data_IF_093528038074
#
_entry.id   IF_093528038074
#
_cell.length_a   1.000
_cell.length_b   1.000
_cell.length_c   1.000
_cell.angle_alpha   90.00
_cell.angle_beta   90.00
_cell.angle_gamma   90.00
#
_symmetry.space_group_name_H-M   'P 1'
#
loop_
_entity.id
_entity.type
_entity.pdbx_description
1 polymer ?
#
# COMPACT_ATOMS: atom_id res chain seq x y z
N UNK A 1 -10.21 -2.76 -20.56
CA UNK A 1 -9.44 -2.46 -19.76
C UNK A 1 -9.37 -1.42 -18.91
N UNK A 2 -9.24 -0.41 -18.89
CA UNK A 2 -9.47 0.78 -18.07
C UNK A 2 -10.25 0.66 -17.12
N UNK A 3 -11.53 0.68 -17.52
CA UNK A 3 -12.60 0.74 -17.01
C UNK A 3 -12.54 -0.52 -15.96
N UNK A 4 -11.76 -1.92 -15.71
CA UNK A 4 -11.88 -3.01 -15.56
C UNK A 4 -10.99 -2.25 -14.47
N UNK A 5 -9.98 -2.06 -14.57
CA UNK A 5 -8.54 -1.56 -13.97
C UNK A 5 -9.64 -0.23 -13.09
N UNK A 6 -10.37 0.26 -13.32
CA UNK A 6 -10.29 1.60 -12.55
C UNK A 6 -11.77 0.67 -11.31
N UNK A 7 -12.34 0.09 -12.02
CA UNK A 7 -13.23 -0.68 -10.86
C UNK A 7 -12.58 -1.23 -9.84
N UNK A 8 -11.55 -1.97 -10.47
CA UNK A 8 -10.17 -3.21 -9.08
C UNK A 8 -9.34 -2.51 -8.36
N UNK A 9 -9.31 -1.09 -8.60
CA UNK A 9 -8.70 -0.43 -7.78
C UNK A 9 -9.48 0.53 -7.03
N UNK A 10 -9.62 -0.28 -5.72
CA UNK A 10 -10.91 0.06 -4.57
C UNK A 10 -9.86 0.83 -3.46
N UNK A 11 -10.52 2.25 -2.79
CA UNK A 11 -10.43 2.79 -2.04
C UNK A 11 -11.32 2.43 -0.64
N UNK A 12 -10.90 2.10 0.40
CA UNK A 12 -11.68 2.25 1.56
C UNK A 12 -11.24 3.51 2.57
N UNK A 13 -12.17 4.49 2.41
CA UNK A 13 -12.74 5.62 3.98
C UNK A 13 -12.22 5.15 4.88
N UNK A 14 -11.16 6.00 6.09
CA UNK A 14 -11.21 5.47 6.86
C UNK A 14 -10.75 4.25 7.82
N UNK A 15 -10.61 3.60 6.64
CA UNK A 15 -10.11 1.99 6.92
C UNK A 15 -9.17 1.94 8.18
N UNK A 16 -8.48 2.80 8.64
CA UNK A 16 -7.48 2.83 10.12
C UNK A 16 -7.64 4.13 10.49
N UNK A 17 -7.93 3.90 12.23
CA UNK A 17 -8.20 5.38 12.92
C UNK A 17 -6.71 6.55 12.56
N UNK A 18 -7.18 7.13 12.64
CA UNK A 18 -6.52 8.66 12.57
C UNK A 18 -5.56 8.52 14.30
N UNK A 19 -5.78 7.96 15.24
CA UNK A 19 -4.72 7.91 16.31
C UNK A 19 -3.90 6.39 15.78
N UNK A 20 -3.96 5.48 15.13
CA UNK A 20 -3.08 4.29 14.68
C UNK A 20 -2.27 5.00 13.84
N UNK A 21 -2.42 5.81 12.80
CA UNK A 21 -2.00 6.48 12.30
C UNK A 21 -0.47 7.41 13.04
N UNK A 22 -1.54 8.23 13.35
CA UNK A 22 -0.43 9.19 14.11
C UNK A 22 0.45 8.16 15.00
N UNK A 23 0.18 7.55 15.72
CA UNK A 23 1.44 6.40 16.34
C UNK A 23 2.42 6.02 15.18
N UNK A 24 1.88 5.39 13.93
CA UNK A 24 2.71 4.95 13.09
C UNK A 24 3.88 6.09 12.69
N UNK A 25 3.28 7.24 12.51
CA UNK A 25 4.45 8.42 12.34
C UNK A 25 5.19 8.83 13.24
N UNK A 26 4.81 9.07 14.39
CA UNK A 26 5.61 8.88 16.11
C UNK A 26 6.51 7.91 16.21
N UNK A 27 6.22 6.37 15.98
CA UNK A 27 7.03 5.22 15.98
C UNK A 27 8.17 5.58 14.61
N UNK A 28 7.81 5.80 13.56
CA UNK A 28 8.32 5.69 12.11
C UNK A 28 9.63 7.21 13.06
N UNK A 29 9.52 8.22 12.80
CA UNK A 29 10.60 9.22 13.04
C UNK A 29 11.59 9.27 14.25
N UNK A 30 10.45 8.10 15.17
CA UNK A 30 11.45 7.62 16.51
C UNK A 30 12.79 6.66 16.36
N UNK A 31 12.16 5.68 15.49
CA UNK A 31 12.45 4.78 15.35
C UNK A 31 14.40 5.42 14.62
N UNK A 32 15.11 4.42 15.08
CA UNK A 32 17.07 4.79 14.91
C UNK A 32 17.32 4.20 13.42
N UNK A 33 18.10 5.13 12.78
CA UNK A 33 18.43 5.52 11.64
C UNK A 33 18.87 3.99 11.00
N UNK A 34 19.57 3.32 11.31
CA UNK A 34 20.29 1.98 11.27
C UNK A 34 19.24 0.83 10.94
N UNK A 35 17.77 1.02 11.56
CA UNK A 35 16.90 0.13 10.90
C UNK A 35 15.33 1.03 9.90
N UNK A 36 15.93 1.77 9.33
CA UNK A 36 15.56 2.44 8.00
C UNK A 36 16.32 2.35 6.83
N UNK A 37 15.68 1.76 5.95
CA UNK A 37 16.25 1.27 4.75
C UNK A 37 16.33 2.81 3.71
N UNK A 38 17.18 3.41 3.78
CA UNK A 38 17.55 4.85 2.82
C UNK A 38 17.24 4.73 1.11
N UNK A 39 16.90 4.80 0.55
CA UNK A 39 16.60 4.90 -0.85
C UNK A 39 17.26 6.46 -1.59
N UNK A 40 18.11 6.39 -1.98
CA UNK A 40 18.60 7.85 -2.71
C UNK A 40 18.37 8.08 -3.75
N UNK A 41 17.76 7.44 -4.62
CA UNK A 41 17.27 7.78 -6.21
C UNK A 41 15.72 8.14 -5.66
N UNK A 42 15.09 7.95 -4.84
CA UNK A 42 14.15 8.20 -4.80
C UNK A 42 13.73 9.33 -3.38
N UNK A 43 14.90 9.13 -2.80
CA UNK A 43 14.62 10.12 -1.51
C UNK A 43 13.36 9.97 -0.73
N UNK A 44 13.61 8.57 -0.07
CA UNK A 44 12.41 7.50 0.61
C UNK A 44 13.27 6.59 1.41
N UNK A 45 12.52 6.93 2.88
CA UNK A 45 12.85 6.10 3.82
C UNK A 45 11.97 5.30 3.87
N UNK A 46 12.40 3.52 4.38
CA UNK A 46 11.07 2.68 4.74
C UNK A 46 11.60 1.86 5.88
N UNK A 47 10.69 1.30 6.52
CA UNK A 47 10.81 0.33 7.90
C UNK A 47 10.26 -1.25 7.55
N UNK A 48 10.66 -1.81 7.47
CA UNK A 48 9.57 -3.67 7.32
C UNK A 48 9.39 -3.54 8.57
N UNK A 49 7.70 -3.90 8.60
CA UNK A 49 7.63 -4.72 9.82
C UNK A 49 7.86 -5.96 9.97
N UNK A 50 8.92 -6.52 10.57
CA UNK A 50 9.07 -7.81 11.31
C UNK A 50 8.16 -8.68 12.15
N UNK A 51 7.56 -10.01 12.47
CA UNK A 51 7.30 -10.18 14.15
C UNK A 51 8.09 -10.48 14.70
N UNK A 52 9.75 -10.05 14.42
CA UNK A 52 11.02 -10.17 14.95
C UNK A 52 11.21 -8.97 15.52
N UNK A 53 10.40 -8.07 15.24
CA UNK A 53 10.80 -6.39 15.63
C UNK A 53 9.86 -6.09 16.68
N UNK A 54 10.29 -6.59 18.21
CA UNK A 54 9.15 -6.78 18.99
C UNK A 54 8.33 -4.89 18.77
N UNK A 55 8.70 -4.18 18.95
CA UNK A 55 7.77 -2.70 18.92
C UNK A 55 7.08 -2.61 17.10
N UNK A 56 7.17 -3.40 16.27
CA UNK A 56 6.04 -3.23 15.16
C UNK A 56 5.06 -4.26 15.13
N UNK A 57 5.22 -5.41 16.11
CA UNK A 57 4.41 -6.45 16.07
C UNK A 57 2.66 -5.93 16.38
N UNK A 58 2.45 -5.17 17.09
CA UNK A 58 0.91 -5.03 17.43
C UNK A 58 0.77 -3.93 16.33
N UNK A 59 1.43 -2.86 15.45
CA UNK A 59 0.82 -2.13 14.45
C UNK A 59 0.38 -3.32 13.07
N UNK A 60 1.70 -4.13 13.25
CA UNK A 60 1.54 -5.01 11.84
C UNK A 60 0.28 -6.47 12.45
N UNK A 61 -0.26 -6.86 13.63
CA UNK A 61 -1.43 -7.98 13.79
C UNK A 61 -2.34 -6.87 13.26
N UNK A 62 -2.62 -5.31 13.81
CA UNK A 62 -3.31 -4.59 13.23
C UNK A 62 -3.86 -3.89 11.92
N UNK A 63 -2.63 -3.97 11.12
CA UNK A 63 -2.82 -3.50 9.67
C UNK A 63 -3.25 -5.12 9.08
N UNK A 64 -2.65 -6.20 9.20
CA UNK A 64 -3.38 -7.13 9.01
C UNK A 64 -4.75 -7.74 9.16
N UNK A 65 -5.45 -7.52 10.47
CA UNK A 65 -6.71 -7.52 10.45
C UNK A 65 -7.89 -6.26 10.03
N UNK A 66 -7.41 -5.38 9.62
CA UNK A 66 -7.75 -4.05 8.79
C UNK A 66 -7.90 -4.92 7.56
N UNK A 67 -6.83 -5.00 6.86
CA UNK A 67 -6.86 -5.78 5.56
C UNK A 67 -7.68 -7.24 5.33
N UNK A 68 -7.90 -7.94 6.33
CA UNK A 68 -8.87 -8.76 6.39
C UNK A 68 -10.09 -8.97 6.25
N UNK A 69 -10.11 -7.65 7.32
CA UNK A 69 -11.94 -7.03 7.29
C UNK A 69 -12.41 -6.94 5.69
N UNK A 70 -11.38 -5.84 5.05
CA UNK A 70 -12.15 -5.30 3.72
C UNK A 70 -11.60 -6.41 2.63
N UNK A 71 -11.22 -7.13 3.00
CA UNK A 71 -10.66 -8.03 1.76
C UNK A 71 -12.03 -8.98 0.92
N UNK A 72 -13.09 -8.91 2.57
CA UNK A 72 -14.60 -10.03 1.81
C UNK A 72 -15.20 -9.02 0.42
N UNK A 73 -15.23 -7.55 0.86
CA UNK A 73 -16.02 -6.63 -0.18
C UNK A 73 -14.98 -6.59 -1.53
N UNK A 74 -13.98 -6.68 -1.15
CA UNK A 74 -13.08 -6.68 -2.68
C UNK A 74 -12.87 -7.77 -3.51
N UNK A 75 -12.99 -8.96 -2.77
CA UNK A 75 -13.28 -10.43 -3.52
C UNK A 75 -14.55 -10.43 -4.26
N UNK A 76 -16.09 -9.93 -3.50
CA UNK A 76 -16.92 -9.74 -3.95
C UNK A 76 -17.09 -9.17 -5.45
N UNK A 77 -16.33 -7.99 -4.90
CA UNK A 77 -16.63 -6.33 -6.30
C UNK A 77 -15.61 -7.12 -7.77
N UNK A 78 -14.37 -7.84 -7.31
CA UNK A 78 -13.43 -8.56 -8.48
C UNK A 78 -14.30 -9.53 -9.21
N UNK A 79 -15.11 -10.38 -8.38
CA UNK A 79 -15.70 -11.52 -9.11
C UNK A 79 -16.99 -11.08 -10.31
N UNK A 80 -17.86 -9.73 -9.49
CA UNK A 80 -18.68 -8.99 -9.74
C UNK A 80 -18.09 -8.98 -11.37
N UNK A 81 -16.85 -8.17 -11.46
CA UNK A 81 -15.87 -7.22 -12.20
C UNK A 81 -15.62 -8.18 -13.36
N UNK A 82 -14.12 -9.60 -13.44
CA UNK A 82 -13.94 -10.08 -13.74
C UNK A 82 -14.96 -11.38 -14.04
N UNK A 83 -15.55 -12.04 -13.46
CA UNK A 83 -16.43 -13.65 -13.64
C UNK A 83 -15.38 -14.55 -13.10
N UNK A 84 -14.23 -14.33 -13.34
CA UNK A 84 -13.54 -15.35 -13.28
C UNK A 84 -11.64 -14.99 -11.96
N UNK A 85 -12.55 -14.51 -11.05
CA UNK A 85 -11.42 -14.54 -9.59
C UNK A 85 -11.73 -15.36 -9.01
N UNK A 86 -10.53 -16.55 -8.92
CA UNK A 86 -10.69 -17.48 -8.18
C UNK A 86 -10.13 -17.62 -6.92
N UNK A 87 -9.26 -16.36 -6.43
CA UNK A 87 -8.48 -16.34 -5.35
C UNK A 87 -9.65 -16.15 -3.86
N UNK A 88 -9.57 -17.03 -3.42
CA UNK A 88 -10.06 -16.39 -1.72
C UNK A 88 -9.58 -16.06 -0.22
N UNK A 89 -8.33 -16.90 -0.52
CA UNK A 89 -7.15 -16.65 0.44
C UNK A 89 -6.13 -16.23 -0.28
N UNK A 90 -5.40 -15.18 1.20
CA UNK A 90 -4.12 -14.24 1.06
C UNK A 90 -3.24 -14.42 2.00
N UNK A 91 -1.67 -14.35 1.42
CA UNK A 91 -0.84 -14.13 2.43
C UNK A 91 0.04 -13.19 2.03
N UNK A 92 0.35 -12.06 3.02
CA UNK A 92 1.44 -11.03 2.91
C UNK A 92 2.79 -11.52 2.74
N UNK A 93 3.55 -10.65 2.04
CA UNK A 93 5.05 -10.25 2.48
C UNK A 93 5.54 -9.60 3.96
N UNK A 94 4.77 -9.25 4.65
CA UNK A 94 5.34 -8.29 5.34
C UNK A 94 4.60 -6.67 5.17
N UNK A 95 4.91 -6.10 6.35
CA UNK A 95 4.77 -4.49 5.68
C UNK A 95 5.56 -3.65 5.85
N UNK A 96 5.65 -2.83 5.23
CA UNK A 96 6.59 -1.61 5.31
C UNK A 96 6.05 -0.32 5.09
N UNK A 97 6.10 0.33 6.26
CA UNK A 97 6.12 1.78 6.19
C UNK A 97 6.81 3.27 5.49
N UNK A 98 6.56 3.07 4.42
CA UNK A 98 7.37 4.47 3.66
C UNK A 98 7.44 5.63 3.67
N UNK A 99 8.10 6.42 4.01
CA UNK A 99 8.36 7.90 4.18
C UNK A 99 8.51 8.43 2.83
N UNK A 100 7.98 9.63 2.23
CA UNK A 100 8.45 10.19 0.99
C UNK A 100 8.63 11.45 1.12
N UNK A 101 9.78 12.26 1.80
CA UNK A 101 9.48 13.42 1.89
C UNK A 101 9.17 14.45 0.88
N UNK A 102 9.01 15.48 1.51
CA UNK A 102 8.71 16.66 0.89
C UNK A 102 9.49 17.39 -0.36
N UNK A 103 8.53 16.94 -1.80
CA UNK A 103 9.22 17.81 -2.97
C UNK A 103 10.26 16.17 -3.69
N UNK A 104 9.56 15.41 -3.26
CA UNK A 104 10.04 14.05 -3.43
C UNK A 104 8.77 12.89 -3.82
N UNK A 105 9.24 11.88 -4.80
CA UNK A 105 7.95 10.71 -5.28
C UNK A 105 8.79 10.02 -6.50
N UNK A 106 7.40 9.02 -6.99
CA UNK A 106 8.27 8.04 -7.71
C UNK A 106 7.82 9.08 -9.81
N UNK A 107 8.52 9.33 -10.22
CA UNK A 107 8.02 10.44 -11.82
C UNK A 107 8.02 9.44 -12.57
N UNK A 108 8.40 7.85 -12.34
CA UNK A 108 8.09 6.79 -13.73
C UNK A 108 7.11 6.31 -12.58
N UNK A 109 6.00 5.74 -13.95
CA UNK A 109 5.14 4.56 -13.62
C UNK A 109 5.88 3.67 -13.58
N UNK A 110 5.33 2.60 -12.08
CA UNK A 110 6.20 1.00 -12.45
C UNK A 110 4.52 0.24 -11.44
N UNK A 111 4.64 -1.48 -11.67
CA UNK A 111 4.12 -1.93 -11.55
C UNK A 111 4.87 -2.68 -9.82
N UNK A 112 3.49 -3.25 -9.81
CA UNK A 112 4.00 -4.67 -8.03
C UNK A 112 4.23 -5.78 -8.44
N UNK A 113 4.13 -6.04 -9.69
CA UNK A 113 4.34 -7.16 -10.39
C UNK A 113 5.27 -7.92 -9.82
N UNK A 114 4.99 -9.10 -8.93
CA UNK A 114 6.59 -9.30 -8.43
C UNK A 114 5.86 -11.36 -8.57
N UNK A 115 7.34 -11.92 -8.47
CA UNK A 115 7.26 -13.54 -8.45
C UNK A 115 7.82 -13.85 -6.77
N UNK A 116 7.81 -14.84 -6.39
CA UNK A 116 8.65 -15.14 -5.30
C UNK A 116 8.22 -16.50 -5.23
N UNK A 117 9.52 -17.09 -5.10
CA UNK A 117 9.71 -18.91 -5.36
C UNK A 117 9.04 -19.38 -4.38
N UNK A 118 8.65 -18.83 -3.33
CA UNK A 118 7.80 -19.27 -2.03
C UNK A 118 6.19 -19.37 -1.91
N UNK A 119 5.91 -17.81 -2.64
CA UNK A 119 5.15 -17.15 -2.44
C UNK A 119 4.06 -17.54 -3.98
N UNK A 120 5.21 -18.02 -4.79
CA UNK A 120 4.34 -17.74 -6.02
C UNK A 120 4.07 -16.03 -6.60
N UNK A 121 3.18 -15.87 -7.15
CA UNK A 121 2.61 -14.35 -8.33
C UNK A 121 1.99 -13.95 -7.11
N UNK A 122 2.34 -12.23 -7.32
CA UNK A 122 1.88 -11.01 -6.48
C UNK A 122 0.71 -10.85 -7.34
N UNK A 123 -0.51 -10.75 -7.11
CA UNK A 123 -1.89 -10.90 -7.21
C UNK A 123 -2.90 -9.30 -6.98
N UNK A 124 -2.62 -9.11 -5.98
CA UNK A 124 -3.13 -7.86 -5.44
C UNK A 124 -2.07 -7.09 -4.45
N UNK A 125 -1.84 -5.62 -4.22
CA UNK A 125 -1.31 -4.40 -3.94
C UNK A 125 -2.38 -3.98 -2.87
N UNK A 126 -1.54 -3.25 -1.76
CA UNK A 126 -2.34 -2.55 -0.67
C UNK A 126 -1.26 -1.27 -0.22
N UNK A 127 -2.32 -0.26 -0.16
CA UNK A 127 -1.75 0.55 0.40
C UNK A 127 -2.49 1.48 1.35
N UNK A 128 -1.82 1.98 2.26
CA UNK A 128 -2.83 2.23 3.07
C UNK A 128 -2.23 4.01 3.76
N UNK A 129 -2.88 5.20 3.58
CA UNK A 129 -2.02 6.42 3.55
C UNK A 129 -2.39 6.60 5.27
N UNK A 130 -1.05 6.46 5.60
CA UNK A 130 -0.94 7.11 7.04
C UNK A 130 -1.16 8.64 7.63
N UNK A 131 -1.17 9.59 6.35
CA UNK A 131 -1.37 11.10 6.71
C UNK A 131 -2.05 11.52 5.22
N UNK A 132 -2.78 12.62 5.54
CA UNK A 132 -3.31 13.52 4.23
C UNK A 132 -2.33 14.12 3.94
N UNK A 133 -2.17 14.45 2.51
CA UNK A 133 -1.37 15.47 1.56
C UNK A 133 -1.77 16.49 0.88
N UNK A 134 -2.04 17.76 0.97
CA UNK A 134 -3.30 18.32 0.62
C UNK A 134 -2.79 18.86 -1.15
N UNK A 135 -1.36 18.90 -1.09
CA UNK A 135 -0.86 18.92 -2.93
C UNK A 135 0.07 17.76 -3.23
N UNK A 136 -0.15 17.84 -3.88
CA UNK A 136 0.48 16.02 -4.92
C UNK A 136 0.38 15.00 -3.38
N UNK A 137 1.29 13.83 -3.93
CA UNK A 137 1.22 12.28 -2.77
C UNK A 137 0.49 11.60 -3.69
N UNK A 138 -0.52 12.08 -5.01
CA UNK A 138 -1.60 11.28 -5.40
C UNK A 138 -0.62 10.03 -5.93
N UNK A 139 -1.57 8.76 -5.96
CA UNK A 139 -1.49 7.45 -6.68
C UNK A 139 -2.48 7.73 -7.44
N UNK A 140 -1.69 7.78 -9.11
CA UNK A 140 -2.42 7.97 -10.38
C UNK A 140 -1.71 6.41 -11.03
N UNK A 141 -3.14 6.15 -11.34
CA UNK A 141 -2.80 4.66 -12.36
C UNK A 141 -3.33 4.93 -13.79
N UNK A 142 -1.90 4.29 -14.73
CA UNK A 142 -1.64 4.65 -15.89
C UNK A 142 -3.23 4.44 -16.79
N UNK A 143 -3.38 5.27 -17.72
CA UNK A 143 -5.03 5.25 -17.92
C UNK A 143 -6.06 5.35 -17.42
N UNK A 144 -5.87 5.40 -16.08
CA UNK A 144 -7.13 5.19 -14.85
C UNK A 144 -6.90 6.59 -14.04
N UNK A 145 -7.82 6.33 -13.02
CA UNK A 145 -8.16 6.88 -11.58
C UNK A 145 -6.41 7.56 -11.53
N UNK A 146 -6.93 8.67 -10.75
CA UNK A 146 -6.10 8.80 -9.58
C UNK A 146 -6.87 9.07 -8.12
N UNK A 147 -6.31 8.62 -7.39
CA UNK A 147 -6.44 8.45 -5.92
C UNK A 147 -5.55 9.51 -4.86
N UNK A 148 -6.16 10.74 -4.38
CA UNK A 148 -5.79 11.48 -3.70
C UNK A 148 -5.34 10.43 -2.35
N UNK A 149 -4.34 11.12 -1.68
CA UNK A 149 -3.99 10.32 -0.34
C UNK A 149 -4.41 11.32 1.20
N UNK A 150 -5.64 10.61 1.48
CA UNK A 150 -6.18 10.96 3.03
C UNK A 150 -6.03 9.90 4.33
N UNK A 151 -5.67 10.60 5.14
CA UNK A 151 -5.58 10.17 6.24
C UNK A 151 -6.36 8.70 6.79
N UNK A 152 -5.95 7.38 7.28
CA UNK A 152 -6.16 6.05 6.97
C UNK A 152 -6.96 5.55 6.25
N UNK A 153 -7.30 6.19 4.86
CA UNK A 153 -7.71 5.43 3.67
C UNK A 153 -6.88 4.12 3.48
N UNK A 154 -7.50 3.10 2.63
CA UNK A 154 -6.86 1.50 2.55
C UNK A 154 -7.20 1.64 0.71
N UNK A 155 -6.14 1.61 -0.24
CA UNK A 155 -5.99 1.09 -1.29
C UNK A 155 -6.05 -0.37 -1.28
N UNK A 156 -6.79 -0.78 -2.30
CA UNK A 156 -6.55 -1.84 -2.90
C UNK A 156 -6.64 -2.19 -4.50
N UNK A 157 -5.36 -2.55 -5.02
CA UNK A 157 -5.59 -2.77 -6.20
C UNK A 157 -4.49 -4.48 -6.88
N UNK A 158 -5.12 -4.47 -8.40
CA UNK A 158 -4.30 -5.67 -8.78
C UNK A 158 -2.52 -5.26 -8.93
N UNK A 159 -2.04 -6.43 -8.51
CA UNK A 159 -0.66 -6.79 -8.73
C UNK A 159 -0.42 -7.03 -10.27
N UNK A 160 -0.36 -6.92 -11.09
CA UNK A 160 0.01 -7.49 -12.45
C UNK A 160 0.91 -6.21 -13.29
N UNK A 161 1.10 -7.38 -14.47
CA UNK A 161 2.41 -6.60 -15.04
C UNK A 161 1.99 -5.28 -15.79
N UNK A 162 0.65 -4.79 -16.02
CA UNK A 162 -0.37 -4.32 -16.91
C UNK A 162 -0.94 -3.29 -16.25
N UNK A 163 -1.10 -3.57 -14.92
CA UNK A 163 -1.28 -2.02 -14.09
C UNK A 163 -0.35 -1.38 -13.28
N UNK A 164 -0.12 -0.26 -14.07
CA UNK A 164 1.45 0.58 -13.89
C UNK A 164 0.14 1.82 -13.01
N UNK A 165 1.41 2.27 -12.26
CA UNK A 165 0.92 2.74 -11.13
C UNK A 165 2.08 4.10 -10.44
N UNK A 166 2.16 5.04 -10.44
CA UNK A 166 2.94 6.55 -9.51
C UNK A 166 2.69 6.78 -8.71
N UNK A 167 3.31 7.49 -7.69
CA UNK A 167 3.17 8.25 -7.00
C UNK A 167 3.80 9.78 -7.16
N UNK A 168 3.02 10.41 -7.00
CA UNK A 168 3.50 11.57 -7.54
C UNK A 168 3.76 12.79 -6.31
N UNK A 169 5.01 13.22 -6.59
CA UNK A 169 5.57 14.06 -6.43
C UNK A 169 4.93 14.65 -4.64
N UNK A 170 5.01 14.22 -3.51
CA UNK A 170 4.45 14.92 -2.37
C UNK A 170 4.76 16.64 -2.10
N UNK A 171 4.19 17.63 -2.27
CA UNK A 171 4.36 19.30 -2.47
C UNK A 171 4.37 19.84 -1.03
N UNK A 172 2.85 19.67 -0.13
CA UNK A 172 2.74 20.45 0.93
C UNK A 172 3.24 19.40 2.06
N UNK A 173 3.77 18.66 2.37
CA UNK A 173 4.22 17.99 3.41
C UNK A 173 4.77 16.33 3.16
N UNK A 174 6.01 15.66 4.28
CA UNK A 174 5.72 14.20 3.75
C UNK A 174 4.94 13.35 3.56
N UNK A 175 5.00 12.75 2.69
CA UNK A 175 4.29 11.57 2.58
C UNK A 175 4.16 9.96 3.36
N UNK A 176 3.38 9.28 4.19
CA UNK A 176 3.65 8.41 4.94
C UNK A 176 2.72 7.46 4.49
N UNK A 177 2.94 6.24 3.93
CA UNK A 177 2.06 5.23 3.34
C UNK A 177 2.59 3.52 4.20
N UNK A 178 1.68 3.08 3.90
CA UNK A 178 1.69 1.41 4.37
C UNK A 178 1.82 0.70 3.23
N UNK A 179 2.82 -0.34 2.50
CA UNK A 179 2.62 -0.89 1.42
C UNK A 179 2.46 -2.34 2.06
N UNK A 180 2.48 -3.36 1.41
CA UNK A 180 2.23 -4.82 0.83
C UNK A 180 1.89 -5.51 -0.11
N UNK A 181 2.33 -6.41 -0.32
CA UNK A 181 1.96 -7.48 -1.60
C UNK A 181 1.19 -8.47 -1.15
N UNK A 182 -0.09 -9.17 -1.71
CA UNK A 182 -0.76 -10.18 -1.11
C UNK A 182 -0.44 -11.39 -2.37
N UNK A 183 0.04 -12.36 -1.81
CA UNK A 183 0.21 -13.61 -2.90
C UNK A 183 -1.24 -14.39 -2.77
N UNK A 184 -1.62 -15.31 -3.75
CA UNK A 184 -2.33 -16.82 -3.42
C UNK A 184 -1.62 -17.60 -2.29
N UNK A 185 -2.96 -17.67 -1.35
CA UNK A 185 -2.68 -18.54 -0.71
C UNK A 185 -2.83 -20.39 -1.04
N UNK A 186 -1.87 -21.62 -1.50
CA UNK A 186 -2.60 -22.47 -1.67
C UNK A 186 -2.90 -23.10 -0.30
#
# INVERSE_FOLDING_TARGET
>A
MKEIIDKLCCSYENAVSHRICENIISKFENEETKNKVSNTVFNTQSIKMNPSCVNWNQIDSKISEIISKNMPNYISLARETVKLFPYNSFQDDGYSVCKFNKNNGYTNASTNFNWNDMRGVAILSVLIFVNTVDEGGEIEFVGGKTIKPKQGDLLIFPSSWDVKWKHHISISSDSYVISTTLFYKH
#
